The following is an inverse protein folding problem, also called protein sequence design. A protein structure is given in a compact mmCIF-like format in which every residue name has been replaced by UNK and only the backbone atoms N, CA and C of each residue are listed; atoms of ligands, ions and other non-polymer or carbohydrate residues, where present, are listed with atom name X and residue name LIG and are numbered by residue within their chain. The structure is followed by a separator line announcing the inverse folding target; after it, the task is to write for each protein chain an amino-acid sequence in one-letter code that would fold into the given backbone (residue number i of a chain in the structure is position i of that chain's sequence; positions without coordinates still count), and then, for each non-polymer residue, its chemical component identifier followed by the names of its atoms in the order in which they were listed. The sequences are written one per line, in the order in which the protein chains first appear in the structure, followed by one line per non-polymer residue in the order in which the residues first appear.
data_IF_365035774485
#
_entry.id   IF_365035774485
#
_cell.length_a   1.000
_cell.length_b   1.000
_cell.length_c   1.000
_cell.angle_alpha   90.00
_cell.angle_beta   90.00
_cell.angle_gamma   90.00
#
_symmetry.space_group_name_H-M   'P 1'
#
loop_
_entity.id
_entity.type
_entity.pdbx_description
1 polymer ?
#
# COMPACT_ATOMS: atom_id res chain seq x y z
N UNK A 1 16.68 8.39 -11.80
CA UNK A 1 18.20 7.79 -11.34
C UNK A 1 19.28 8.61 -10.64
N UNK A 2 18.74 9.26 -9.20
CA UNK A 2 19.92 10.26 -8.56
C UNK A 2 21.36 9.50 -8.59
N UNK A 3 22.36 10.69 -9.61
CA UNK A 3 23.70 10.09 -9.62
C UNK A 3 24.04 10.61 -8.84
N UNK A 4 24.41 9.86 -7.99
CA UNK A 4 25.33 10.18 -6.36
C UNK A 4 26.61 10.77 -7.11
N UNK A 5 27.04 12.21 -6.34
CA UNK A 5 27.62 12.88 -7.10
C UNK A 5 28.81 12.38 -6.08
N UNK A 6 30.01 11.64 -7.38
CA UNK A 6 30.92 11.63 -6.94
C UNK A 6 32.01 12.61 -6.67
N UNK A 7 32.40 12.03 -5.26
CA UNK A 7 33.14 12.48 -4.39
C UNK A 7 34.09 13.60 -5.62
N UNK A 8 34.14 14.68 -6.21
CA UNK A 8 35.10 15.03 -7.03
C UNK A 8 36.76 14.89 -6.61
N UNK A 9 37.44 13.85 -7.10
CA UNK A 9 39.01 14.01 -7.04
C UNK A 9 39.74 12.73 -6.22
N UNK A 10 38.94 11.77 -5.65
CA UNK A 10 39.61 10.71 -5.12
C UNK A 10 39.01 9.31 -5.28
N UNK A 11 40.05 8.51 -6.29
CA UNK A 11 39.13 7.01 -6.13
C UNK A 11 39.27 6.46 -4.62
N UNK A 12 38.56 6.09 -3.64
CA UNK A 12 38.71 5.25 -2.91
C UNK A 12 39.32 3.90 -3.37
N UNK A 13 40.74 3.58 -1.99
CA UNK A 13 41.62 3.13 -2.31
C UNK A 13 41.30 1.74 -2.48
N UNK A 14 41.39 0.62 -3.28
CA UNK A 14 41.20 -0.31 -3.48
C UNK A 14 40.72 -1.77 -2.15
N UNK A 15 41.79 -0.98 -1.16
CA UNK A 15 41.53 -2.01 -0.07
C UNK A 15 40.46 -1.36 0.56
N UNK A 16 40.03 -0.11 0.80
CA UNK A 16 38.89 0.63 1.08
C UNK A 16 37.43 0.04 0.46
N UNK A 17 37.78 0.07 -0.93
CA UNK A 17 36.39 -0.74 -1.53
C UNK A 17 36.14 -2.04 -0.90
N UNK A 18 37.08 -2.69 -0.76
CA UNK A 18 36.92 -4.17 -0.29
C UNK A 18 36.79 -4.49 1.37
N UNK A 19 36.81 -3.18 2.36
CA UNK A 19 36.35 -3.12 3.42
C UNK A 19 34.87 -2.73 3.41
N UNK A 20 34.86 -1.53 2.81
CA UNK A 20 32.97 -1.08 2.63
C UNK A 20 32.16 -2.07 1.85
N UNK A 21 32.55 -3.00 0.83
CA UNK A 21 31.65 -4.21 0.38
C UNK A 21 31.21 -5.25 1.49
N UNK A 22 32.54 -5.46 2.40
CA UNK A 22 32.19 -6.64 3.26
C UNK A 22 31.63 -6.22 4.62
N UNK A 23 31.67 -5.08 5.02
CA UNK A 23 30.87 -4.38 6.03
C UNK A 23 29.15 -4.35 5.40
N UNK A 24 29.18 -3.71 4.20
CA UNK A 24 27.66 -3.57 3.47
C UNK A 24 26.96 -4.74 3.26
N UNK A 25 27.92 -5.89 3.14
CA UNK A 25 27.76 -7.42 3.13
C UNK A 25 27.26 -7.76 4.61
N UNK A 26 27.97 -7.23 5.43
CA UNK A 26 27.64 -8.03 6.96
C UNK A 26 26.46 -6.84 7.71
N UNK A 27 26.52 -6.18 7.02
CA UNK A 27 25.23 -5.33 7.50
C UNK A 27 23.80 -5.78 6.96
N UNK A 28 23.60 -6.08 5.68
CA UNK A 28 22.73 -6.58 5.12
C UNK A 28 22.27 -7.58 5.72
N UNK A 29 23.14 -8.66 5.91
CA UNK A 29 23.04 -9.89 6.76
C UNK A 29 22.43 -10.21 7.84
N UNK A 30 22.79 -9.12 8.80
CA UNK A 30 22.17 -8.56 10.07
C UNK A 30 20.59 -8.34 9.48
N UNK A 31 20.13 -7.22 8.64
CA UNK A 31 19.24 -6.26 8.61
C UNK A 31 18.19 -7.89 7.39
N UNK A 32 18.44 -7.80 6.71
CA UNK A 32 17.85 -8.76 5.95
C UNK A 32 17.58 -10.22 6.26
N UNK A 33 18.78 -10.72 6.74
CA UNK A 33 18.85 -12.02 7.45
C UNK A 33 18.09 -12.60 8.70
N UNK A 34 18.80 -11.81 9.76
CA UNK A 34 18.18 -11.85 11.29
C UNK A 34 17.66 -10.85 11.65
N UNK A 35 17.40 -9.36 11.30
CA UNK A 35 16.41 -8.62 11.73
C UNK A 35 15.11 -8.20 11.58
N UNK A 36 14.84 -8.77 9.78
CA UNK A 36 13.72 -8.81 9.21
C UNK A 36 12.77 -10.01 9.74
N UNK A 37 12.93 -11.35 9.58
CA UNK A 37 12.00 -12.14 10.53
C UNK A 37 11.29 -11.60 12.15
N UNK A 38 11.98 -11.02 12.17
CA UNK A 38 11.80 -10.75 13.78
C UNK A 38 10.83 -9.61 13.38
N UNK A 39 10.86 -8.50 12.52
CA UNK A 39 10.19 -6.99 12.38
C UNK A 39 8.48 -7.89 12.00
N UNK A 40 9.09 -9.05 10.55
CA UNK A 40 7.56 -9.88 9.99
C UNK A 40 7.55 -10.45 10.81
N UNK A 41 7.39 -10.85 12.07
CA UNK A 41 6.74 -11.81 13.27
C UNK A 41 5.90 -10.32 14.20
N UNK A 42 6.42 -9.33 14.40
CA UNK A 42 6.05 -8.85 14.99
C UNK A 42 5.37 -7.97 14.38
N UNK A 43 5.16 -7.36 12.80
CA UNK A 43 3.88 -7.09 11.84
C UNK A 43 2.51 -7.87 11.91
N UNK A 44 3.12 -9.19 11.86
CA UNK A 44 2.13 -10.35 11.87
C UNK A 44 0.83 -10.29 12.83
N UNK A 45 2.02 -10.69 14.09
CA UNK A 45 1.00 -9.80 15.66
C UNK A 45 0.29 -8.87 15.34
N UNK A 46 0.90 -7.82 15.20
CA UNK A 46 0.35 -6.75 15.01
C UNK A 46 -1.55 -6.75 14.54
N UNK A 47 -1.11 -7.07 13.12
CA UNK A 47 -1.84 -7.23 11.99
C UNK A 47 -2.91 -8.04 12.47
N UNK A 48 -2.80 -9.53 12.53
CA UNK A 48 -3.72 -10.84 13.25
C UNK A 48 -4.04 -10.95 14.64
N UNK A 49 -3.37 -10.60 15.69
CA UNK A 49 -3.51 -10.83 17.45
C UNK A 49 -4.03 -9.67 17.68
N UNK A 50 -3.38 -8.38 17.51
CA UNK A 50 -3.73 -7.04 18.21
C UNK A 50 -4.54 -6.34 17.45
N UNK A 51 -4.80 -6.39 16.31
CA UNK A 51 -4.93 -5.36 15.27
C UNK A 51 -4.64 -4.08 15.75
N UNK A 52 -3.80 -3.74 15.88
CA UNK A 52 -2.86 -2.47 16.56
C UNK A 52 -2.57 -2.09 14.54
N UNK A 53 -3.32 -1.07 14.07
CA UNK A 53 -3.09 -0.70 12.75
C UNK A 53 -1.49 0.62 12.34
N UNK A 54 -1.59 1.21 13.89
CA UNK A 54 -0.67 1.96 13.88
C UNK A 54 0.71 1.18 13.96
N UNK A 55 0.56 0.16 14.79
CA UNK A 55 2.31 -0.58 15.22
C UNK A 55 2.54 -1.08 13.61
N UNK A 56 1.42 -1.69 12.90
CA UNK A 56 1.64 -2.57 12.10
C UNK A 56 2.01 -1.45 10.91
N UNK A 57 1.61 -0.46 10.64
CA UNK A 57 1.79 0.76 9.75
C UNK A 57 3.27 0.81 9.89
N UNK A 58 4.01 1.52 11.39
CA UNK A 58 5.39 1.49 11.28
C UNK A 58 6.26 0.19 10.94
N UNK A 59 6.14 -1.03 11.58
CA UNK A 59 6.67 -2.15 10.51
C UNK A 59 6.29 -2.54 9.62
N UNK A 60 5.26 -2.22 8.40
CA UNK A 60 5.63 -2.29 7.16
C UNK A 60 6.24 -0.85 6.36
N UNK A 61 6.45 0.16 7.28
CA UNK A 61 7.35 1.24 6.56
C UNK A 61 8.71 0.64 6.83
N UNK A 62 9.11 0.25 7.64
CA UNK A 62 10.61 -0.67 8.25
C UNK A 62 10.81 -1.54 7.28
N UNK A 63 10.07 -2.75 6.91
CA UNK A 63 10.23 -3.54 6.19
C UNK A 63 10.48 -2.96 4.57
N UNK A 64 9.77 -2.58 4.29
CA UNK A 64 9.97 -1.75 3.34
C UNK A 64 11.37 -1.39 2.54
N UNK A 65 11.49 -0.23 3.76
CA UNK A 65 13.10 0.16 3.81
C UNK A 65 14.19 -0.55 3.94
N UNK A 66 13.95 -1.90 4.51
CA UNK A 66 15.15 -3.19 4.14
C UNK A 66 14.95 -4.03 2.88
N UNK A 67 13.80 -3.96 2.41
CA UNK A 67 13.51 -4.75 1.34
C UNK A 67 14.41 -3.69 -0.02
N UNK A 68 14.11 -2.47 0.29
CA UNK A 68 14.34 -1.66 -0.71
C UNK A 68 15.95 -1.28 -0.89
N UNK A 69 16.50 -1.98 -0.22
CA UNK A 69 18.29 -1.80 -0.24
C UNK A 69 19.00 -2.92 -1.20
N UNK A 70 18.31 -3.89 -1.44
CA UNK A 70 18.30 -4.86 -1.98
C UNK A 70 18.48 -4.28 -3.71
N UNK A 71 19.34 -4.51 -4.41
CA UNK A 71 20.00 -5.11 -6.00
C UNK A 71 18.80 -5.34 -6.95
N UNK A 72 18.37 -5.20 -7.79
CA UNK A 72 17.36 -6.00 -9.25
C UNK A 72 17.80 -7.54 -9.12
N UNK A 73 19.46 -7.76 -8.90
CA UNK A 73 19.70 -9.29 -9.30
C UNK A 73 19.28 -10.07 -8.08
N UNK A 74 19.21 -9.07 -6.85
CA UNK A 74 18.68 -9.81 -5.54
C UNK A 74 17.25 -10.09 -5.08
N UNK A 75 16.36 -9.59 -6.23
CA UNK A 75 15.20 -9.59 -5.92
C UNK A 75 14.91 -10.72 -6.10
N UNK A 76 13.54 -11.48 -4.97
CA UNK A 76 12.78 -12.55 -4.64
C UNK A 76 11.49 -12.27 -4.28
N UNK A 77 10.73 -13.19 -4.44
CA UNK A 77 9.35 -13.20 -3.90
C UNK A 77 8.77 -12.83 -2.26
N UNK A 78 10.00 -13.25 -1.15
CA UNK A 78 9.92 -12.34 -0.16
C UNK A 78 10.31 -10.77 -0.32
N UNK A 79 11.56 -10.24 -1.08
CA UNK A 79 11.41 -8.84 -1.25
C UNK A 79 10.59 -8.24 -2.11
N UNK A 80 10.18 -8.53 -2.89
CA UNK A 80 9.17 -8.31 -3.59
C UNK A 80 7.77 -7.73 -3.10
N UNK A 81 7.21 -8.96 -2.62
CA UNK A 81 5.63 -9.02 -1.99
C UNK A 81 6.03 -8.20 -0.62
N UNK A 82 6.76 -7.44 0.33
CA UNK A 82 7.03 -7.52 1.17
C UNK A 82 6.95 -5.69 0.99
N UNK A 83 7.33 -5.53 -0.26
CA UNK A 83 7.83 -3.97 -1.01
C UNK A 83 6.54 -3.53 -1.33
N UNK A 84 5.66 -4.45 -1.88
CA UNK A 84 3.90 -4.44 -2.43
C UNK A 84 3.44 -4.33 -1.27
N UNK A 85 3.66 -5.28 -0.19
CA UNK A 85 2.31 -4.98 0.57
C UNK A 85 2.29 -4.12 1.32
N UNK A 86 3.60 -3.79 1.73
CA UNK A 86 4.09 -2.34 2.65
C UNK A 86 3.41 -1.39 1.58
N UNK A 87 3.50 -0.90 0.23
CA UNK A 87 2.87 -0.27 -0.24
C UNK A 87 1.43 0.32 -0.25
N UNK A 88 0.78 -0.95 -0.37
CA UNK A 88 -0.96 -0.98 -0.35
C UNK A 88 -1.27 -0.96 0.87
N UNK A 89 -0.46 -1.31 1.94
CA UNK A 89 -1.19 -1.76 3.30
C UNK A 89 -0.84 0.06 3.84
N UNK A 90 0.26 0.82 3.58
CA UNK A 90 0.15 1.96 4.21
C UNK A 90 -1.00 2.80 3.06
N UNK A 91 -0.85 2.65 1.53
CA UNK A 91 -1.61 3.31 1.23
C UNK A 91 -3.38 3.17 1.87
N UNK A 92 -3.44 2.14 2.23
CA UNK A 92 -5.06 1.47 2.90
C UNK A 92 -5.01 2.04 4.39
N UNK A 93 -4.17 2.13 5.09
CA UNK A 93 -4.29 1.58 6.62
C UNK A 93 -3.24 2.68 7.70
N UNK A 94 -2.58 3.68 6.83
CA UNK A 94 -1.78 5.15 7.38
C UNK A 94 -2.37 6.18 6.81
N UNK A 95 -2.65 7.11 7.58
CA UNK A 95 -3.06 8.38 8.07
C UNK A 95 -2.28 9.31 7.11
N UNK A 96 -2.05 9.87 5.61
CA UNK A 96 -0.78 10.92 5.44
C UNK A 96 -1.02 12.20 5.82
N UNK A 97 0.00 12.69 6.39
CA UNK A 97 0.62 14.08 6.49
C UNK A 97 0.39 15.20 5.78
N UNK A 98 0.29 14.59 4.14
CA UNK A 98 0.01 14.78 2.80
C UNK A 98 -1.49 15.15 2.46
N UNK A 99 -2.22 14.73 3.35
CA UNK A 99 -3.61 14.91 3.15
C UNK A 99 -4.26 15.88 3.34
N UNK A 100 -4.96 17.04 2.70
CA UNK A 100 -5.21 18.46 2.71
C UNK A 100 -5.96 18.61 3.50
N UNK A 101 -6.86 17.25 4.05
CA UNK A 101 -8.10 17.69 4.79
C UNK A 101 -7.30 17.85 6.16
N UNK A 102 -5.99 16.69 6.72
CA UNK A 102 -5.61 16.92 8.11
C UNK A 102 -5.01 18.31 8.22
N UNK A 103 -4.28 18.83 6.88
CA UNK A 103 -3.57 20.28 7.08
C UNK A 103 -5.05 21.35 6.98
N UNK A 104 -6.32 21.08 6.77
CA UNK A 104 -7.10 21.92 7.02
C UNK A 104 -8.31 22.33 8.81
N UNK A 105 -8.05 21.00 9.30
CA UNK A 105 -8.06 20.68 10.39
C UNK A 105 -7.08 21.88 11.49
N UNK A 106 -5.68 21.21 11.37
CA UNK A 106 -4.69 21.60 12.35
C UNK A 106 -4.25 23.21 12.61
N UNK A 107 -4.89 24.16 11.52
CA UNK A 107 -5.23 25.39 11.51
C UNK A 107 -3.58 26.44 11.07
N UNK A 108 -3.50 27.32 10.97
CA UNK A 108 -2.23 27.89 10.83
C UNK A 108 -1.09 27.80 11.13
N UNK A 109 -0.53 26.95 12.12
CA UNK A 109 0.49 26.41 12.47
C UNK A 109 1.30 25.68 11.54
N UNK A 110 2.59 25.84 11.62
CA UNK A 110 3.44 25.15 11.26
C UNK A 110 3.49 23.72 11.94
N UNK A 111 2.35 22.88 11.17
CA UNK A 111 2.57 21.51 11.54
C UNK A 111 3.63 20.55 11.13
N UNK A 112 4.07 20.21 13.02
CA UNK A 112 5.27 19.35 12.98
C UNK A 112 4.96 18.28 12.24
N UNK A 113 5.87 17.76 11.14
CA UNK A 113 5.89 16.66 10.63
C UNK A 113 5.55 15.05 11.23
N UNK A 114 4.11 14.67 11.28
CA UNK A 114 3.68 13.53 12.20
C UNK A 114 5.06 12.20 12.58
N UNK A 115 5.94 11.96 13.18
CA UNK A 115 7.02 10.87 13.14
C UNK A 115 5.95 9.67 13.25
N UNK A 116 4.80 9.87 12.93
CA UNK A 116 3.88 8.64 13.34
C UNK A 116 4.73 7.28 12.82
N UNK A 117 5.80 7.12 11.89
CA UNK A 117 5.95 5.61 11.26
C UNK A 117 7.31 5.41 11.76
N UNK A 118 8.01 6.93 12.44
CA UNK A 118 9.18 6.90 13.39
C UNK A 118 10.51 7.01 11.83
N UNK A 119 10.08 7.19 10.69
CA UNK A 119 10.96 7.76 9.29
C UNK A 119 10.05 8.68 9.01
N UNK A 120 11.05 9.20 8.15
CA UNK A 120 10.45 10.30 7.15
C UNK A 120 9.44 10.07 6.34
N UNK A 121 8.07 10.83 6.68
CA UNK A 121 7.11 10.16 5.49
C UNK A 121 7.17 10.17 4.00
N UNK A 122 8.01 11.76 3.60
CA UNK A 122 8.69 11.17 2.29
C UNK A 122 9.66 10.65 1.65
N UNK A 123 10.31 9.82 2.86
CA UNK A 123 11.66 9.38 2.56
C UNK A 123 10.61 8.07 1.80
N UNK A 124 9.66 7.44 2.48
CA UNK A 124 9.13 6.15 2.57
C UNK A 124 7.77 6.20 0.77
N UNK A 125 7.46 7.36 0.56
CA UNK A 125 6.63 7.83 -0.64
C UNK A 125 7.69 7.78 -1.57
N UNK A 126 8.97 8.45 -1.35
CA UNK A 126 9.80 8.62 -2.21
C UNK A 126 10.63 6.97 -2.40
N UNK A 127 10.31 6.35 -1.89
CA UNK A 127 11.00 5.09 -1.99
C UNK A 127 10.34 3.77 -2.58
N UNK A 128 8.82 3.87 -2.62
CA UNK A 128 7.77 3.44 -3.04
C UNK A 128 7.86 3.83 -5.70
N UNK A 129 8.09 5.03 -5.28
CA UNK A 129 8.30 5.67 -6.39
C UNK A 129 9.34 4.84 -7.23
N UNK A 130 10.53 5.32 -6.34
CA UNK A 130 11.73 4.75 -6.93
C UNK A 130 12.15 2.87 -7.56
N UNK A 131 10.98 2.45 -6.53
CA UNK A 131 11.11 0.86 -6.59
C UNK A 131 9.77 0.42 -8.06
N UNK A 132 9.31 1.26 -8.49
CA UNK A 132 8.43 0.92 -9.42
C UNK A 132 8.54 0.03 -10.75
N UNK A 133 9.79 0.76 -11.08
CA UNK A 133 10.12 0.14 -12.40
C UNK A 133 10.71 -1.22 -12.28
N UNK A 134 11.64 -1.40 -11.22
CA UNK A 134 12.12 -2.47 -11.02
C UNK A 134 11.41 -3.99 -10.58
N UNK A 135 10.49 -3.51 -9.77
CA UNK A 135 9.19 -4.43 -9.18
C UNK A 135 8.48 -4.70 -10.52
N UNK A 136 7.81 -3.99 -11.24
CA UNK A 136 7.05 -4.39 -12.51
C UNK A 136 7.64 -5.24 -13.21
N UNK A 137 9.11 -4.56 -13.73
CA UNK A 137 9.76 -5.73 -14.60
C UNK A 137 10.16 -7.33 -14.11
N UNK A 138 10.56 -7.32 -12.83
CA UNK A 138 10.05 -8.41 -12.01
C UNK A 138 9.24 -9.57 -12.29
N UNK A 139 7.72 -8.45 -11.67
CA UNK A 139 6.50 -9.42 -11.80
C UNK A 139 6.26 -9.95 -13.45
N UNK A 140 6.64 -9.14 -14.39
CA UNK A 140 6.45 -9.75 -15.71
C UNK A 140 8.01 -10.65 -16.32
N UNK A 141 9.17 -10.58 -15.60
CA UNK A 141 9.54 -12.30 -15.60
C UNK A 141 8.97 -13.17 -14.75
N UNK A 142 8.61 -12.96 -13.81
CA UNK A 142 8.35 -13.98 -13.01
C UNK A 142 6.78 -14.31 -12.71
N UNK A 143 5.58 -14.95 -13.94
CA UNK A 143 4.36 -14.60 -13.37
C UNK A 143 3.78 -15.54 -12.72
N UNK A 144 4.32 -16.50 -12.30
CA UNK A 144 3.51 -17.60 -11.19
C UNK A 144 3.79 -16.53 -9.64
N UNK A 145 5.24 -16.09 -9.86
CA UNK A 145 5.50 -15.18 -8.14
C UNK A 145 4.75 -13.82 -8.25
N UNK A 146 4.55 -13.69 -9.25
CA UNK A 146 3.44 -12.24 -9.28
C UNK A 146 1.94 -12.62 -8.92
N UNK A 147 1.27 -13.83 -9.24
CA UNK A 147 0.40 -14.13 -8.63
C UNK A 147 0.21 -13.90 -7.32
N UNK A 148 1.12 -15.04 -7.00
CA UNK A 148 1.49 -15.05 -5.09
C UNK A 148 1.55 -13.76 -4.71
N UNK A 149 2.67 -13.03 -5.13
CA UNK A 149 2.71 -11.17 -4.72
C UNK A 149 1.11 -10.47 -4.80
N UNK A 150 0.18 -10.86 -5.82
CA UNK A 150 -1.02 -10.07 -5.62
C UNK A 150 -1.92 -11.04 -4.58
N UNK A 151 -1.66 -12.13 -4.46
CA UNK A 151 -2.55 -12.81 -3.26
C UNK A 151 -2.18 -12.31 -1.90
N UNK A 152 -0.49 -12.21 -1.83
CA UNK A 152 -0.46 -11.91 -0.79
C UNK A 152 -0.55 -10.26 0.14
N UNK A 153 -0.66 -9.16 -1.37
CA UNK A 153 -1.27 -8.04 -0.85
C UNK A 153 -3.29 -8.43 -0.84
N UNK A 154 -3.50 -8.76 -1.37
CA UNK A 154 -5.20 -8.59 -0.91
C UNK A 154 -5.29 -9.73 0.62
N UNK A 155 -4.56 -10.53 0.45
CA UNK A 155 -4.97 -11.22 2.25
C UNK A 155 -4.39 -10.68 3.58
N UNK A 156 -3.26 -9.77 3.10
CA UNK A 156 -2.37 -8.95 4.31
C UNK A 156 -3.83 -7.75 4.19
N UNK A 157 -4.19 -7.14 3.64
CA UNK A 157 -4.82 -5.58 3.11
C UNK A 157 -6.65 -6.38 3.81
N UNK A 158 -6.85 -7.55 3.31
CA UNK A 158 -8.38 -7.89 3.40
C UNK A 158 -8.54 -8.60 4.79
N UNK A 159 -7.36 -8.62 5.86
CA UNK A 159 -6.41 -9.47 7.02
C UNK A 159 -7.28 -10.86 6.99
N UNK A 160 -7.47 -11.18 5.60
CA UNK A 160 -8.07 -12.99 5.62
C UNK A 160 -6.72 -13.50 5.81
N UNK A 161 -5.51 -13.44 5.87
CA UNK A 161 -4.05 -13.99 6.22
C UNK A 161 -2.88 -13.34 6.32
N UNK A 162 -1.94 -14.13 6.03
CA UNK A 162 -0.08 -13.69 6.38
C UNK A 162 -0.08 -13.18 5.18
N UNK A 163 1.67 -12.28 4.86
CA UNK A 163 2.12 -12.22 3.64
C UNK A 163 2.18 -13.49 2.88
N UNK A 164 3.29 -14.53 3.90
CA UNK A 164 3.48 -15.68 3.65
C UNK A 164 2.63 -16.55 3.56
N UNK A 165 2.03 -17.48 2.25
CA UNK A 165 1.01 -18.38 2.43
C UNK A 165 1.28 -19.97 3.13
N UNK A 166 -0.18 -20.27 4.25
CA UNK A 166 0.67 -21.56 5.11
C UNK A 166 0.61 -22.79 3.73
N UNK A 167 1.30 -23.68 4.02
CA UNK A 167 1.73 -24.82 3.36
C UNK A 167 0.19 -25.33 2.57
N UNK A 168 -0.89 -25.15 3.70
CA UNK A 168 -2.00 -25.69 3.23
C UNK A 168 -2.79 -25.00 2.64
N UNK A 169 -2.50 -23.68 2.05
CA UNK A 169 -3.48 -22.50 1.53
C UNK A 169 -3.65 -22.95 0.25
N UNK A 170 -4.67 -22.53 -0.54
CA UNK A 170 -4.97 -22.84 -1.91
C UNK A 170 -4.03 -22.38 -2.88
N UNK A 171 -3.66 -23.10 -4.12
CA UNK A 171 -2.77 -22.20 -4.73
C UNK A 171 -3.30 -20.45 -5.81
N UNK A 172 -2.91 -20.06 -5.25
CA UNK A 172 -2.21 -18.26 -5.94
C UNK A 172 -3.74 -18.81 -7.05
N UNK A 173 -4.93 -17.80 -7.30
CA UNK A 173 -5.43 -18.10 -8.80
C UNK A 173 -4.21 -16.26 -9.85
N UNK A 174 -4.46 -17.13 -10.87
CA UNK A 174 -4.02 -16.06 -11.95
C UNK A 174 -4.16 -14.82 -11.94
N UNK A 175 -3.07 -14.01 -11.77
CA UNK A 175 -3.40 -12.42 -12.08
C UNK A 175 -3.04 -12.51 -13.18
N UNK A 176 -3.68 -10.99 -13.92
CA UNK A 176 -2.99 -10.74 -15.03
C UNK A 176 -2.90 -8.79 -14.89
N UNK A 177 -2.36 -8.22 -15.64
CA UNK A 177 -1.89 -6.93 -16.34
C UNK A 177 -2.64 -6.20 -16.85
N UNK A 178 -3.58 -5.13 -16.00
CA UNK A 178 -4.06 -4.26 -17.18
C UNK A 178 -3.97 -3.33 -18.27
N UNK A 179 -3.44 -3.73 -19.54
CA UNK A 179 -2.60 -2.43 -19.85
C UNK A 179 -1.14 -2.52 -19.38
N UNK A 180 -0.46 -1.30 -20.08
CA UNK A 180 1.06 -0.83 -19.33
C UNK A 180 0.86 -0.47 -18.32
N UNK A 181 0.03 0.07 -17.80
CA UNK A 181 0.45 0.64 -16.35
C UNK A 181 0.29 -0.83 -15.18
N UNK A 182 0.65 -0.30 -13.85
CA UNK A 182 0.92 -1.29 -12.90
C UNK A 182 -0.29 -2.26 -12.27
N UNK A 183 -1.20 -2.10 -13.02
CA UNK A 183 -2.55 -2.46 -12.57
C UNK A 183 -2.82 -3.97 -12.58
N UNK A 184 -3.50 -4.58 -11.46
CA UNK A 184 -3.77 -5.88 -11.86
C UNK A 184 -5.18 -6.37 -11.33
N UNK A 185 -5.86 -7.34 -12.40
CA UNK A 185 -7.02 -8.23 -11.65
C UNK A 185 -6.97 -9.62 -11.75
N UNK A 186 -7.57 -10.02 -11.62
CA UNK A 186 -7.71 -11.87 -11.19
C UNK A 186 -7.86 -11.71 -12.84
N UNK A 187 -7.13 -13.50 -13.89
CA UNK A 187 -7.62 -13.57 -14.98
C UNK A 187 -8.46 -13.28 -15.31
N UNK A 188 -9.75 -13.65 -14.45
CA UNK A 188 -10.99 -13.95 -14.86
C UNK A 188 -11.80 -12.90 -15.14
N UNK A 189 -11.55 -11.79 -14.56
CA UNK A 189 -11.83 -10.30 -14.94
C UNK A 189 -11.36 -9.67 -16.18
N UNK A 190 -9.93 -10.19 -16.66
CA UNK A 190 -9.39 -9.36 -17.18
C UNK A 190 -9.96 -9.24 -18.66
N UNK A 191 -10.99 -9.65 -19.15
CA UNK A 191 -11.71 -9.42 -20.26
C UNK A 191 -12.34 -8.44 -19.94
N UNK A 192 -13.08 -8.34 -18.89
CA UNK A 192 -14.03 -7.32 -18.30
C UNK A 192 -13.23 -5.91 -18.36
N UNK A 193 -12.20 -6.53 -17.63
CA UNK A 193 -11.01 -5.09 -17.04
C UNK A 193 -10.59 -4.05 -18.60
N UNK A 194 -10.07 -5.30 -19.94
CA UNK A 194 -9.42 -5.00 -20.94
C UNK A 194 -10.69 -4.43 -21.52
N UNK A 195 -12.09 -4.47 -21.82
CA UNK A 195 -13.14 -3.69 -22.40
C UNK A 195 -13.00 -2.66 -21.53
N UNK A 196 -13.29 -2.19 -20.32
CA UNK A 196 -13.59 -1.50 -19.48
C UNK A 196 -12.35 -0.44 -19.61
N UNK A 197 -11.07 -0.62 -19.94
CA UNK A 197 -9.92 0.06 -20.61
C UNK A 197 -10.13 0.60 -22.00
N UNK A 198 -10.41 0.21 -22.53
CA UNK A 198 -10.92 0.60 -24.53
C UNK A 198 -11.38 1.00 -24.68
N UNK A 199 -12.89 1.22 -23.26
CA UNK A 199 -14.06 2.10 -23.24
C UNK A 199 -13.33 3.56 -22.87
N UNK A 200 -13.17 3.31 -21.86
CA UNK A 200 -12.06 4.91 -21.05
C UNK A 200 -11.29 5.22 -22.00
N UNK A 201 -10.53 4.84 -22.93
CA UNK A 201 -9.72 4.97 -23.78
C UNK A 201 -10.31 5.69 -24.97
N UNK A 202 -11.10 5.15 -25.47
CA UNK A 202 -11.78 5.80 -26.87
C UNK A 202 -13.05 7.07 -26.31
N UNK A 203 -13.30 7.05 -24.82
CA UNK A 203 -13.81 8.12 -24.30
C UNK A 203 -13.07 9.38 -24.02
N UNK A 204 -11.63 8.97 -23.82
CA UNK A 204 -10.81 10.33 -23.61
C UNK A 204 -10.48 10.47 -25.12
N UNK A 205 -10.79 10.27 -25.80
CA UNK A 205 -10.37 10.45 -27.11
C UNK A 205 -11.82 11.66 -27.77
N UNK A 206 -12.50 11.39 -27.16
CA UNK A 206 -13.99 12.03 -27.47
C UNK A 206 -14.49 13.16 -26.34
N UNK A 207 -13.80 13.35 -24.96
CA UNK A 207 -13.80 13.66 -23.97
C UNK A 207 -13.21 15.03 -23.51
N UNK A 208 -13.11 16.15 -22.84
CA UNK A 208 -11.83 16.90 -22.56
C UNK A 208 -11.70 16.43 -20.81
N UNK A 209 -10.21 16.69 -20.52
CA UNK A 209 -9.87 15.90 -19.64
C UNK A 209 -10.35 15.43 -18.33
N UNK A 210 -11.67 16.69 -17.64
CA UNK A 210 -12.20 16.36 -16.52
C UNK A 210 -13.27 15.43 -16.45
N UNK A 211 -13.95 15.16 -17.85
CA UNK A 211 -15.17 14.06 -17.85
C UNK A 211 -14.34 12.84 -18.51
N UNK A 212 -13.29 12.95 -18.77
CA UNK A 212 -12.62 11.80 -18.75
C UNK A 212 -12.17 10.92 -17.48
N UNK A 213 -11.17 12.08 -16.36
CA UNK A 213 -11.01 11.63 -15.16
C UNK A 213 -12.15 11.29 -14.48
N UNK A 214 -13.48 11.67 -14.46
CA UNK A 214 -14.39 11.06 -13.96
C UNK A 214 -14.72 9.74 -14.48
N UNK A 215 -14.29 9.46 -15.88
CA UNK A 215 -14.77 7.80 -16.02
C UNK A 215 -13.83 7.17 -15.69
N UNK A 216 -12.58 6.89 -15.61
CA UNK A 216 -11.78 6.38 -15.26
C UNK A 216 -11.46 5.54 -14.27
N UNK A 217 -11.70 7.00 -13.24
CA UNK A 217 -12.32 6.78 -11.78
C UNK A 217 -12.80 5.49 -10.95
N UNK A 218 -14.01 5.65 -12.38
CA UNK A 218 -15.93 5.00 -12.07
C UNK A 218 -15.63 3.66 -12.74
N UNK A 219 -14.96 3.54 -13.51
CA UNK A 219 -15.06 2.06 -14.84
C UNK A 219 -14.12 1.34 -13.83
N UNK A 220 -13.74 0.24 -12.73
CA UNK A 220 -13.25 -0.43 -11.97
C UNK A 220 -13.66 -1.95 -12.38
N UNK A 221 -12.86 -2.88 -12.40
CA UNK A 221 -13.24 -4.41 -12.21
C UNK A 221 -13.58 -4.37 -10.45
N UNK A 222 -14.04 -5.73 -10.26
CA UNK A 222 -14.67 -6.21 -9.10
C UNK A 222 -13.54 -6.38 -8.04
N UNK A 223 -11.97 -6.87 -8.69
CA UNK A 223 -11.07 -7.07 -7.65
C UNK A 223 -10.08 -6.58 -8.50
N UNK A 224 -9.19 -5.31 -7.65
CA UNK A 224 -7.71 -4.35 -8.76
C UNK A 224 -6.90 -4.39 -7.58
N UNK A 225 -5.83 -4.30 -8.08
CA UNK A 225 -4.73 -3.79 -7.30
C UNK A 225 -4.35 -3.11 -8.07
N UNK A 226 -3.55 -1.88 -7.80
CA UNK A 226 -2.89 -0.77 -8.46
C UNK A 226 -1.66 -0.48 -7.94
N UNK A 227 -0.42 -0.98 -8.13
CA UNK A 227 1.02 -0.98 -7.65
C UNK A 227 1.18 0.91 -7.49
N UNK A 228 0.83 1.54 -8.81
CA UNK A 228 1.03 2.79 -9.18
C UNK A 228 0.69 4.04 -8.25
N UNK A 229 -0.57 3.87 -7.65
CA UNK A 229 -1.19 4.04 -6.89
C UNK A 229 -0.95 3.70 -5.45
N UNK A 230 -0.68 2.39 -5.28
CA UNK A 230 -0.48 1.48 -3.93
C UNK A 230 -2.09 1.46 -3.42
N UNK A 231 -3.38 1.22 -4.44
CA UNK A 231 -4.33 0.99 -3.79
C UNK A 231 -5.15 -0.51 -4.18
N UNK A 232 -6.31 -0.66 -3.50
CA UNK A 232 -6.65 -2.14 -3.04
C UNK A 232 -8.23 -1.63 -3.27
N UNK A 233 -8.78 -2.28 -4.57
CA UNK A 233 -10.64 -1.96 -4.65
C UNK A 233 -11.02 -3.85 -4.98
N UNK A 234 -12.26 -3.51 -3.87
CA UNK A 234 -12.82 -4.70 -3.73
C UNK A 234 -14.59 -4.12 -4.25
N UNK A 235 -15.45 -4.77 -5.48
CA UNK A 235 -16.02 -4.19 -6.09
C UNK A 235 -17.09 -2.84 -6.18
N UNK A 236 -15.36 -2.37 -6.90
CA UNK A 236 -15.67 -0.61 -6.53
C UNK A 236 -15.25 -0.01 -5.28
N UNK A 237 -15.60 -0.40 -4.03
CA UNK A 237 -15.17 0.12 -3.27
C UNK A 237 -13.78 -0.09 -2.20
N UNK A 238 -12.94 1.58 -2.65
CA UNK A 238 -11.85 1.23 -1.65
C UNK A 238 -11.69 0.73 -0.18
N UNK A 239 -10.85 -0.11 0.22
CA UNK A 239 -10.48 -0.51 1.37
C UNK A 239 -9.97 0.54 1.82
N UNK A 240 -10.38 1.44 2.85
CA UNK A 240 -9.53 2.78 3.54
C UNK A 240 -10.10 3.12 5.33
N UNK A 241 -9.47 3.21 6.09
CA UNK A 241 -9.37 3.66 7.54
C UNK A 241 -10.90 4.57 7.46
N UNK A 242 -11.72 3.99 8.50
CA UNK A 242 -13.10 5.26 8.77
C UNK A 242 -12.51 6.54 8.99
N UNK A 243 -13.43 7.17 8.44
CA UNK A 243 -12.76 8.67 8.22
C UNK A 243 -12.95 9.10 9.52
N UNK A 244 -11.98 9.93 9.92
CA UNK A 244 -12.49 10.70 11.53
C UNK A 244 -13.84 11.37 11.65
N UNK A 245 -14.13 12.10 11.18
CA UNK A 245 -15.34 12.50 11.14
C UNK A 245 -16.65 12.04 11.61
N UNK A 246 -16.34 10.62 11.46
CA UNK A 246 -17.25 9.34 11.97
C UNK A 246 -17.12 9.40 13.36
N UNK A 247 -15.90 10.08 13.99
CA UNK A 247 -15.50 10.04 15.34
C UNK A 247 -16.45 11.39 16.08
N UNK A 248 -16.69 12.31 15.52
CA UNK A 248 -17.55 13.51 16.12
C UNK A 248 -19.04 12.49 16.62
N UNK A 249 -19.47 11.77 15.94
CA UNK A 249 -21.01 11.11 16.07
C UNK A 249 -21.05 10.43 17.26
N UNK A 250 -21.82 10.58 18.69
CA UNK A 250 -21.85 9.90 19.69
C UNK A 250 -22.03 8.31 19.60
N UNK A 251 -23.07 8.21 18.89
CA UNK A 251 -23.74 6.88 18.19
C UNK A 251 -22.64 5.94 17.35
N UNK A 252 -21.63 6.24 16.84
CA UNK A 252 -20.54 6.07 15.91
C UNK A 252 -19.46 5.31 16.55
N UNK A 253 -19.07 6.29 18.02
CA UNK A 253 -18.39 6.42 18.80
C UNK A 253 -18.54 4.84 19.94
N UNK A 254 -19.82 4.89 20.17
CA UNK A 254 -20.26 4.21 20.89
C UNK A 254 -20.45 2.50 20.34
N UNK A 255 -20.64 3.20 19.17
CA UNK A 255 -21.11 1.34 18.70
C UNK A 255 -19.26 0.71 18.37
N UNK A 256 -18.41 1.49 18.16
CA UNK A 256 -16.97 1.68 18.17
C UNK A 256 -16.07 1.54 18.97
N UNK A 257 -16.92 1.59 20.28
CA UNK A 257 -16.12 0.88 21.58
C UNK A 257 -15.44 1.94 22.22
N UNK A 258 -15.69 3.50 21.73
CA UNK A 258 -14.97 4.60 22.63
C UNK A 258 -14.75 5.64 21.42
N UNK A 259 -13.67 6.81 21.94
CA UNK A 259 -13.11 7.91 21.17
C UNK A 259 -12.58 7.08 20.04
N UNK A 260 -12.74 8.21 18.98
CA UNK A 260 -11.90 7.27 17.81
C UNK A 260 -10.69 7.95 17.71
N UNK A 261 -9.85 7.30 18.02
CA UNK A 261 -8.08 7.67 18.06
C UNK A 261 -7.75 7.58 16.48
N UNK A 262 -6.92 8.51 15.97
CA UNK A 262 -6.57 8.19 14.56
C UNK A 262 -5.23 6.61 14.62
N UNK A 263 -4.69 6.12 15.42
CA UNK A 263 -3.87 4.94 15.41
C UNK A 263 -5.79 3.88 16.26
N UNK A 264 -6.42 3.96 15.69
CA UNK A 264 -7.40 2.98 16.26
C UNK A 264 -8.75 2.90 14.90
N UNK A 265 -8.60 3.52 14.31
CA UNK A 265 -9.92 3.70 12.98
C UNK A 265 -9.65 2.44 12.38
N UNK A 266 -10.95 2.26 12.81
CA UNK A 266 -11.10 0.79 12.15
C UNK A 266 -11.49 0.68 10.37
N UNK A 267 -11.45 -0.02 9.79
CA UNK A 267 -11.55 0.00 8.29
C UNK A 267 -12.51 -0.10 7.89
N UNK A 268 -12.59 0.54 6.56
CA UNK A 268 -14.51 0.20 6.23
C UNK A 268 -14.12 0.39 4.27
N UNK A 269 -15.23 0.23 4.06
CA UNK A 269 -15.26 -0.18 2.38
C UNK A 269 -16.19 1.38 2.30
N UNK A 270 -16.30 2.22 1.35
CA UNK A 270 -17.67 3.28 1.22
C UNK A 270 -18.19 2.55 0.39
N UNK A 271 -19.03 2.76 0.36
CA UNK A 271 -20.74 1.94 -0.36
C UNK A 271 -21.05 3.12 -1.17
N UNK A 272 -21.66 4.18 -0.36
CA UNK A 272 -21.96 5.40 -1.28
C UNK A 272 -21.33 6.84 -0.75
N UNK A 273 -20.98 7.48 -1.38
CA UNK A 273 -21.08 8.99 -1.46
C UNK A 273 -21.87 9.98 -2.17
N UNK A 274 -22.33 10.90 -1.36
CA UNK A 274 -23.51 11.71 -1.99
C UNK A 274 -23.04 12.72 -1.36
N UNK A 275 -23.73 14.10 -2.05
CA UNK A 275 -23.67 15.52 -1.24
C UNK A 275 -24.18 15.22 0.26
N UNK A 276 -25.26 14.78 0.43
CA UNK A 276 -25.67 14.87 1.59
C UNK A 276 -25.46 13.44 2.59
N UNK A 277 -24.77 12.23 2.25
CA UNK A 277 -24.59 11.30 2.66
C UNK A 277 -23.73 10.60 2.49
N UNK A 278 -22.69 10.09 3.92
CA UNK A 278 -21.62 9.22 3.65
C UNK A 278 -22.08 8.23 3.93
N UNK A 279 -21.95 7.00 3.44
CA UNK A 279 -21.96 5.40 3.69
C UNK A 279 -21.04 4.69 3.61
N UNK A 280 -20.47 4.13 4.86
CA UNK A 280 -19.33 3.28 4.27
C UNK A 280 -19.35 1.88 5.51
N UNK A 281 -19.10 0.79 5.02
CA UNK A 281 -19.11 -0.26 5.44
C UNK A 281 -17.70 -0.82 6.25
N UNK A 282 -18.60 -1.22 7.83
CA UNK A 282 -17.08 -1.78 8.36
C UNK A 282 -16.53 -3.01 7.72
N UNK A 283 -14.96 -3.25 7.58
CA UNK A 283 -14.80 -4.28 6.62
C UNK A 283 -14.12 -5.70 8.27
N UNK A 284 -14.43 -5.17 9.23
CA UNK A 284 -13.86 -6.23 10.39
C UNK A 284 -15.31 -6.04 11.38
N UNK A 285 -16.44 -5.28 10.89
CA UNK A 285 -17.23 -5.59 11.77
C UNK A 285 -18.52 -5.90 10.98
N UNK A 286 -20.11 -6.28 10.90
CA UNK A 286 -20.78 -6.27 10.05
C UNK A 286 -21.54 -5.72 10.36
N UNK A 287 -21.64 -3.90 10.11
CA UNK A 287 -22.19 -2.90 10.64
C UNK A 287 -21.42 -1.87 9.14
N UNK A 288 -22.55 -1.05 9.38
CA UNK A 288 -23.02 -0.25 8.30
C UNK A 288 -22.48 1.29 9.06
N UNK A 289 -21.81 2.09 8.42
CA UNK A 289 -22.06 3.81 9.44
C UNK A 289 -22.35 4.68 8.22
N UNK A 290 -23.21 5.32 8.73
CA UNK A 290 -24.08 6.46 8.21
C UNK A 290 -23.65 7.85 8.46
N UNK A 291 -23.18 8.86 7.25
CA UNK A 291 -23.08 10.22 8.42
C UNK A 291 -24.11 10.84 7.09
N UNK A 292 -24.67 11.82 7.49
CA UNK A 292 -26.01 12.64 7.18
C UNK A 292 -25.90 13.68 7.50
N UNK A 293 -26.00 14.90 6.03
CA UNK A 293 -25.31 16.12 6.65
C UNK A 293 -26.33 16.84 7.46
N UNK A 294 -26.40 17.72 8.26
CA UNK A 294 -27.53 18.63 8.88
C UNK A 294 -27.86 19.11 8.03
#
# INVERSE_FOLDING_TARGET
AGAIARARGMAPRASARRTLRQLSRAIKELLWGRYFPVLERWAERCMVGERDTASAAILQAHLAMLASTLPPSELDFRAVSTLLVAQVYLANFYAWDVDVDARRQAGRGRVAADDGLLVPQTEVLSLFQRQRGRLLAWLDAHPRLADECMEAIERVVSYTGLRRRAHDDAVARGWARVGANGRFCPTTELPAALEASARVAAAAARDGHNRWYYRVCNESVDTEIDIELGEFSVRRNRVQLVPREFGEFADARVALGGALDASQLPQCAVVRSTAHCEHVRLVSQRMDLLKWDS
#
